data_IF_761450442045
#
_entry.id   IF_761450442045
#
_cell.length_a   1.000
_cell.length_b   1.000
_cell.length_c   1.000
_cell.angle_alpha   90.00
_cell.angle_beta   90.00
_cell.angle_gamma   90.00
#
_symmetry.space_group_name_H-M   'P 1'
#
loop_
_entity.id
_entity.type
_entity.pdbx_description
1 polymer ?
#
# COMPACT_ATOMS: atom_id res chain seq x y z
N UNK A 1 -19.54 10.71 -79.54
CA UNK A 1 -19.66 9.60 -78.83
C UNK A 1 -20.24 9.65 -77.14
N UNK A 2 -20.82 9.47 -76.49
CA UNK A 2 -21.45 9.70 -75.24
C UNK A 2 -20.90 9.43 -73.99
N UNK A 3 -20.46 10.30 -73.50
CA UNK A 3 -19.45 9.94 -71.88
C UNK A 3 -20.47 9.52 -70.90
N UNK A 4 -20.24 8.52 -70.60
CA UNK A 4 -21.12 7.31 -69.64
C UNK A 4 -20.99 8.36 -68.20
N UNK A 5 -22.36 9.02 -68.10
CA UNK A 5 -22.37 9.76 -66.83
C UNK A 5 -22.17 8.91 -65.63
N UNK A 6 -21.30 8.44 -64.64
CA UNK A 6 -21.41 7.96 -63.66
C UNK A 6 -21.73 8.74 -62.63
N UNK A 7 -22.74 8.58 -61.49
CA UNK A 7 -23.43 8.76 -60.26
C UNK A 7 -22.37 8.61 -59.34
N UNK A 8 -22.88 9.34 -58.34
CA UNK A 8 -22.57 8.71 -56.91
C UNK A 8 -22.73 7.27 -56.52
N UNK A 9 -23.48 6.57 -56.92
CA UNK A 9 -23.81 5.24 -57.03
C UNK A 9 -22.52 4.42 -57.12
N UNK A 10 -22.07 4.89 -58.18
CA UNK A 10 -20.87 4.47 -59.39
C UNK A 10 -19.63 4.41 -58.03
N UNK A 11 -19.50 5.48 -57.38
CA UNK A 11 -18.03 5.70 -56.24
C UNK A 11 -17.93 4.12 -55.65
N UNK A 12 -17.11 3.30 -56.20
CA UNK A 12 -16.81 2.29 -55.01
C UNK A 12 -16.14 2.92 -53.70
N UNK A 13 -16.81 3.30 -52.94
CA UNK A 13 -15.78 3.67 -51.81
C UNK A 13 -15.26 2.26 -50.95
N UNK A 14 -14.42 2.45 -50.51
CA UNK A 14 -13.85 1.39 -49.40
C UNK A 14 -14.78 1.21 -48.18
N UNK A 15 -15.53 2.26 -47.65
CA UNK A 15 -16.85 1.52 -46.98
C UNK A 15 -16.74 0.00 -46.58
N UNK A 16 -16.49 -0.94 -45.69
CA UNK A 16 -16.50 -2.29 -45.53
C UNK A 16 -15.51 -2.89 -45.86
N UNK A 17 -14.66 -2.58 -46.92
CA UNK A 17 -13.61 -3.86 -47.16
C UNK A 17 -12.45 -3.39 -45.75
N UNK A 18 -12.35 -2.33 -45.16
CA UNK A 18 -11.09 -1.83 -44.34
C UNK A 18 -11.99 -2.98 -42.71
N UNK A 19 -12.94 -3.02 -42.43
CA UNK A 19 -13.56 -3.55 -41.18
C UNK A 19 -12.81 -5.06 -40.96
N UNK A 20 -12.48 -5.42 -41.06
CA UNK A 20 -11.93 -7.54 -41.60
C UNK A 20 -10.83 -7.79 -40.44
N UNK A 21 -9.18 -6.50 -41.03
CA UNK A 21 -8.17 -7.06 -39.64
C UNK A 21 -8.25 -5.83 -38.81
N UNK A 22 -8.24 -6.32 -37.37
CA UNK A 22 -7.51 -6.08 -36.36
C UNK A 22 -6.59 -4.38 -36.81
N UNK A 23 -6.75 -3.23 -37.16
CA UNK A 23 -6.00 -2.58 -37.90
C UNK A 23 -5.14 -2.54 -36.75
N UNK A 24 -3.79 -2.33 -37.90
CA UNK A 24 -2.31 -2.85 -37.06
C UNK A 24 -2.04 -1.37 -35.77
N UNK A 25 -2.75 -0.17 -35.98
CA UNK A 25 -2.60 0.88 -35.18
C UNK A 25 -3.56 0.58 -34.09
N UNK A 26 -4.59 -0.01 -34.03
CA UNK A 26 -5.53 -0.32 -32.60
C UNK A 26 -4.63 -1.02 -32.20
N UNK A 27 -4.38 -2.30 -32.67
CA UNK A 27 -3.39 -2.88 -32.02
C UNK A 27 -2.53 -2.74 -31.15
N UNK A 28 -1.84 -1.63 -31.82
CA UNK A 28 -0.49 -0.96 -31.02
C UNK A 28 -0.77 0.02 -30.39
N UNK A 29 -1.93 0.89 -30.20
CA UNK A 29 -2.41 1.71 -29.34
C UNK A 29 -3.11 0.84 -28.08
N UNK A 30 -3.94 -0.64 -27.84
CA UNK A 30 -3.97 -1.50 -27.37
C UNK A 30 -2.60 -1.73 -26.18
N UNK A 31 -1.42 -2.12 -27.05
CA UNK A 31 -0.33 -2.46 -26.54
C UNK A 31 0.33 -1.59 -25.78
N UNK A 32 -0.07 -0.64 -25.66
CA UNK A 32 0.79 1.35 -25.73
C UNK A 32 -0.08 1.42 -23.92
N UNK A 33 -1.46 1.27 -24.16
CA UNK A 33 -2.17 1.51 -22.80
C UNK A 33 -2.07 -0.10 -21.79
N UNK A 34 -1.57 -1.25 -22.42
CA UNK A 34 -1.32 -2.23 -21.47
C UNK A 34 0.35 -1.72 -20.95
N UNK A 35 1.12 -1.05 -21.24
CA UNK A 35 2.34 -1.05 -20.92
C UNK A 35 2.35 -0.04 -20.12
N UNK A 36 1.22 1.32 -20.23
CA UNK A 36 1.29 2.31 -19.27
C UNK A 36 0.67 1.45 -17.89
N UNK A 37 -0.59 0.31 -18.11
CA UNK A 37 -0.53 0.22 -16.95
C UNK A 37 0.16 -0.53 -16.24
N UNK A 38 1.14 -1.60 -16.55
CA UNK A 38 1.99 -1.88 -16.33
C UNK A 38 3.04 -1.35 -15.71
N UNK A 39 3.78 0.14 -16.31
CA UNK A 39 4.62 0.75 -15.75
C UNK A 39 3.67 1.48 -14.28
N UNK A 40 2.35 1.86 -14.04
CA UNK A 40 1.93 2.47 -13.10
C UNK A 40 1.55 1.11 -12.19
N UNK A 41 1.44 0.03 -12.38
CA UNK A 41 1.37 -1.05 -11.31
C UNK A 41 3.00 -1.59 -10.96
N UNK A 42 4.19 -1.57 -11.58
CA UNK A 42 5.20 -1.67 -11.40
C UNK A 42 5.62 -0.68 -9.90
N UNK A 43 5.25 0.64 -10.06
CA UNK A 43 5.39 2.03 -9.28
C UNK A 43 5.11 1.94 -8.00
N UNK A 44 3.41 1.01 -8.36
CA UNK A 44 2.47 0.78 -6.72
C UNK A 44 3.36 -0.35 -6.24
N UNK A 45 3.98 -1.34 -7.09
CA UNK A 45 4.50 -2.53 -6.73
C UNK A 45 5.95 -2.21 -5.71
N UNK A 46 6.30 -1.32 -6.28
CA UNK A 46 7.62 -0.85 -5.59
C UNK A 46 7.58 -0.03 -4.15
N UNK A 47 6.64 1.06 -4.27
CA UNK A 47 5.95 1.74 -2.55
C UNK A 47 5.68 0.46 -1.85
N UNK A 48 4.61 -0.15 -1.88
CA UNK A 48 4.30 -1.61 -1.83
C UNK A 48 5.47 -2.91 -0.86
N UNK A 49 6.58 -2.84 -1.82
CA UNK A 49 7.68 -3.35 -1.23
C UNK A 49 8.48 -2.28 -0.30
N UNK A 50 8.72 -1.03 -0.32
CA UNK A 50 9.12 -0.11 0.82
C UNK A 50 8.29 -0.53 2.02
N UNK A 51 7.28 0.03 2.12
CA UNK A 51 6.35 -0.14 3.16
C UNK A 51 6.76 -1.36 3.90
N UNK A 52 6.79 -3.04 2.48
CA UNK A 52 6.76 -3.99 3.86
C UNK A 52 8.09 -4.27 4.52
N UNK A 53 8.75 -4.04 3.87
CA UNK A 53 10.75 -3.40 3.95
C UNK A 53 10.59 -2.77 5.93
N UNK A 54 10.28 -1.71 5.76
CA UNK A 54 9.49 -1.07 6.39
C UNK A 54 8.93 -1.46 7.90
N UNK A 55 8.24 -2.29 7.51
CA UNK A 55 7.23 -2.81 8.59
C UNK A 55 8.17 -3.74 9.05
N UNK A 56 8.73 -4.62 8.37
CA UNK A 56 10.20 -5.70 8.70
C UNK A 56 11.11 -5.14 9.99
N UNK A 57 11.94 -3.88 9.31
CA UNK A 57 12.71 -3.70 10.04
C UNK A 57 12.26 -2.96 11.49
N UNK A 58 10.88 -2.60 11.22
CA UNK A 58 10.01 -2.24 12.91
C UNK A 58 9.56 -3.07 13.63
N UNK A 59 9.77 -4.31 13.11
CA UNK A 59 9.21 -5.87 13.90
C UNK A 59 10.44 -6.55 14.75
N UNK A 60 11.28 -6.11 13.79
CA UNK A 60 13.07 -6.51 14.55
C UNK A 60 13.31 -5.92 15.89
N UNK A 61 13.24 -4.31 15.69
CA UNK A 61 13.38 -3.29 16.45
C UNK A 61 12.51 -3.54 17.80
N UNK A 62 11.16 -4.05 17.11
CA UNK A 62 9.86 -4.02 18.72
C UNK A 62 10.51 -5.66 19.27
N UNK A 63 11.00 -6.65 18.47
CA UNK A 63 11.90 -7.60 18.97
C UNK A 63 13.32 -7.49 20.32
N UNK A 64 13.88 -6.59 19.98
CA UNK A 64 15.22 -6.21 20.79
C UNK A 64 14.66 -5.39 21.70
N UNK A 65 13.62 -4.25 21.65
CA UNK A 65 13.13 -3.12 22.41
C UNK A 65 12.58 -4.48 23.69
N UNK A 66 11.82 -5.46 23.42
CA UNK A 66 11.48 -6.27 24.51
C UNK A 66 12.24 -7.01 24.69
N UNK A 67 13.23 -7.87 24.12
CA UNK A 67 14.47 -8.18 24.91
C UNK A 67 15.37 -7.45 25.94
N UNK A 68 15.27 -6.55 25.55
CA UNK A 68 15.96 -5.06 26.40
C UNK A 68 14.99 -5.07 27.90
N UNK A 69 13.52 -5.01 27.43
CA UNK A 69 12.73 -4.78 28.98
C UNK A 69 12.56 -6.24 29.50
N UNK A 70 12.90 -7.33 28.97
CA UNK A 70 12.91 -8.25 29.42
C UNK A 70 14.06 -9.02 30.06
N UNK A 71 15.40 -8.50 29.61
CA UNK A 71 16.85 -8.45 30.72
C UNK A 71 16.23 -7.23 31.86
N UNK A 72 15.86 -6.33 31.59
CA UNK A 72 15.71 -4.96 32.89
C UNK A 72 14.57 -5.93 34.14
N UNK A 73 13.91 -6.67 33.77
CA UNK A 73 13.16 -7.38 34.74
C UNK A 73 13.88 -8.46 35.20
N UNK A 74 14.65 -9.54 34.93
CA UNK A 74 15.87 -9.89 35.04
C UNK A 74 15.99 -9.59 36.52
N UNK A 75 16.98 -8.48 35.79
CA UNK A 75 17.92 -7.85 36.71
C UNK A 75 17.08 -6.92 38.13
N UNK A 76 15.83 -6.88 38.04
CA UNK A 76 15.30 -6.02 39.08
C UNK A 76 14.66 -7.76 39.89
N UNK A 77 14.61 -8.52 39.23
CA UNK A 77 13.69 -9.71 39.98
C UNK A 77 14.88 -10.24 40.71
N UNK A 78 16.60 -9.97 40.89
CA UNK A 78 16.88 -10.30 41.99
C UNK A 78 17.02 -9.40 42.99
N UNK A 79 16.84 -8.95 43.26
CA UNK A 79 16.15 -7.88 44.36
C UNK A 79 14.85 -8.30 45.23
N UNK A 80 14.52 -8.66 45.73
CA UNK A 80 13.23 -8.81 46.79
C UNK A 80 13.24 -7.10 47.21
N UNK A 81 11.66 -7.15 47.30
CA UNK A 81 11.27 -5.74 47.61
C UNK A 81 11.64 -5.72 48.91
N UNK A 82 11.96 -4.89 49.37
CA UNK A 82 12.30 -4.37 51.43
C UNK A 82 10.81 -4.41 51.75
N UNK A 83 10.17 -6.25 52.49
CA UNK A 83 9.15 -5.89 53.22
C UNK A 83 9.11 -5.23 54.42
N UNK A 84 8.69 -3.76 54.12
CA UNK A 84 8.39 -3.09 55.09
C UNK A 84 7.52 -3.45 56.21
N UNK A 85 7.80 -4.37 56.93
CA UNK A 85 7.12 -4.80 58.43
C UNK A 85 7.00 -3.74 59.29
N UNK A 86 6.27 -2.80 58.67
CA UNK A 86 5.31 -1.87 59.44
C UNK A 86 3.99 -1.99 59.65
N UNK A 87 3.10 -1.58 60.78
CA UNK A 87 1.91 -1.49 61.04
C UNK A 87 1.22 -0.27 60.00
N UNK A 88 0.68 -0.30 59.40
CA UNK A 88 -0.42 1.04 59.02
C UNK A 88 -0.51 2.39 59.97
N UNK A 89 0.29 3.08 59.37
CA UNK A 89 -0.20 4.37 60.30
C UNK A 89 -1.41 5.35 59.32
N UNK A 90 -2.57 5.28 60.29
CA UNK A 90 -3.66 5.79 60.12
C UNK A 90 -3.27 7.14 60.11
N UNK A 91 -3.07 8.41 59.48
CA UNK A 91 -3.23 10.33 59.64
C UNK A 91 -4.35 10.26 58.75
N UNK A 92 -5.22 10.92 59.09
CA UNK A 92 -5.94 11.49 59.78
C UNK A 92 -7.08 12.39 59.15
N UNK A 93 -8.50 12.54 59.78
CA UNK A 93 -9.47 13.16 58.77
C UNK A 93 -9.69 14.32 58.36
N UNK A 94 -9.79 14.89 56.97
CA UNK A 94 -9.76 15.90 56.70
C UNK A 94 -11.00 16.65 57.37
N UNK A 95 -11.10 17.96 57.78
CA UNK A 95 -11.77 19.19 58.22
C UNK A 95 -12.72 19.96 57.39
N UNK A 96 -13.54 20.02 56.69
CA UNK A 96 -14.18 21.10 56.21
C UNK A 96 -14.82 22.43 57.14
N UNK A 97 -14.07 23.00 56.92
CA UNK A 97 -15.16 24.28 57.37
C UNK A 97 -15.97 24.62 56.82
N UNK A 98 -16.77 24.91 57.43
CA UNK A 98 -18.06 26.15 56.77
C UNK A 98 -18.12 27.10 56.80
#
# INVERSE_FOLDING_TARGET
MAIPRRGIQDIRTLTGKVRRALLPHEAYLRISHIEMEKARKTLESEKARQLVADIAARLVEIEAEKEVLLQGLRDRGSDPPPVRSGPPKKIGGFKVRY
#
